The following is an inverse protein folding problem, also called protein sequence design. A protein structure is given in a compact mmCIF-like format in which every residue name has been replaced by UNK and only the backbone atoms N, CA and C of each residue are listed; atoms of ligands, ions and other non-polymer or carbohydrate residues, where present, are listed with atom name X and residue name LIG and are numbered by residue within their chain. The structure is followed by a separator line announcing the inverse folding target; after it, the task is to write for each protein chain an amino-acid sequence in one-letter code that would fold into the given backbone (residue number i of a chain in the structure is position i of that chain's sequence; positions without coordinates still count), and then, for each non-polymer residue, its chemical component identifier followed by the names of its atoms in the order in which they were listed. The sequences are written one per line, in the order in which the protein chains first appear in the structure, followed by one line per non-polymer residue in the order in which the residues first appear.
data_IF_967360511418
#
_entry.id   IF_967360511418
#
_cell.length_a   1.000
_cell.length_b   1.000
_cell.length_c   1.000
_cell.angle_alpha   90.00
_cell.angle_beta   90.00
_cell.angle_gamma   90.00
#
_symmetry.space_group_name_H-M   'P 1'
#
loop_
_entity.id
_entity.type
_entity.pdbx_description
1 polymer ?
#
# COMPACT_ATOMS: atom_id res chain seq x y z
N UNK A 1 9.94 23.71 -13.49
CA UNK A 1 9.49 23.39 -13.39
C UNK A 1 8.01 22.05 -13.59
N UNK A 2 8.03 21.53 -14.92
CA UNK A 2 7.60 20.72 -15.25
C UNK A 2 8.08 19.59 -15.07
N UNK A 3 9.50 19.11 -15.31
CA UNK A 3 10.38 18.14 -15.01
C UNK A 3 10.35 17.15 -13.85
N UNK A 4 10.70 18.25 -13.00
CA UNK A 4 10.06 17.31 -11.89
C UNK A 4 8.95 16.63 -11.17
N UNK A 5 7.42 17.02 -11.82
CA UNK A 5 6.75 16.19 -11.94
C UNK A 5 6.46 15.58 -12.79
N UNK A 6 6.76 15.56 -14.18
CA UNK A 6 7.20 14.46 -15.01
C UNK A 6 7.86 13.13 -14.56
N UNK A 7 9.18 13.50 -13.94
CA UNK A 7 9.53 11.89 -13.23
C UNK A 7 9.26 11.74 -12.51
N UNK A 8 8.56 12.24 -10.95
CA UNK A 8 7.92 11.92 -10.33
C UNK A 8 6.81 10.77 -10.54
N UNK A 9 6.01 11.75 -11.77
CA UNK A 9 4.60 10.55 -12.22
C UNK A 9 5.44 9.49 -12.82
N UNK A 10 6.44 9.40 -13.54
CA UNK A 10 6.95 8.25 -13.90
C UNK A 10 7.28 7.19 -13.21
N UNK A 11 7.90 7.41 -12.21
CA UNK A 11 8.60 6.86 -10.85
C UNK A 11 6.98 6.18 -10.08
N UNK A 12 5.95 6.80 -10.01
CA UNK A 12 5.00 6.10 -9.22
C UNK A 12 4.24 5.41 -10.32
N UNK A 13 4.06 5.15 -11.28
CA UNK A 13 3.64 4.64 -12.78
C UNK A 13 4.38 3.45 -12.51
N UNK A 14 5.47 3.24 -12.62
CA UNK A 14 6.26 2.10 -12.41
C UNK A 14 6.26 1.80 -11.25
N UNK A 15 6.41 2.14 -10.45
CA UNK A 15 6.08 1.28 -8.99
C UNK A 15 4.40 0.89 -8.55
N UNK A 16 3.91 1.45 -9.46
CA UNK A 16 2.31 0.92 -9.09
C UNK A 16 2.06 -0.47 -10.05
N UNK A 17 3.08 -0.50 -11.05
CA UNK A 17 2.92 -1.35 -12.38
C UNK A 17 3.73 -2.61 -11.48
N UNK A 18 4.66 -2.17 -10.82
CA UNK A 18 5.70 -3.28 -10.05
C UNK A 18 4.56 -4.05 -8.64
N UNK A 19 4.03 -2.92 -8.26
CA UNK A 19 3.08 -3.17 -7.06
C UNK A 19 2.32 -4.03 -7.61
N UNK A 20 0.83 -4.06 -8.68
CA UNK A 20 0.21 -4.43 -9.46
C UNK A 20 0.94 -6.03 -9.42
N UNK A 21 1.96 -5.79 -10.09
CA UNK A 21 2.04 -7.11 -11.09
C UNK A 21 2.56 -8.21 -10.07
N UNK A 22 2.74 -7.69 -8.31
CA UNK A 22 2.98 -8.62 -7.29
C UNK A 22 1.59 -8.97 -6.50
N UNK A 23 0.51 -8.20 -6.62
CA UNK A 23 -0.27 -8.06 -6.14
C UNK A 23 -1.51 -9.36 -6.75
N UNK A 24 -1.73 -8.88 -7.99
CA UNK A 24 -2.48 -9.85 -8.63
C UNK A 24 -2.28 -11.11 -8.77
N UNK A 25 -0.94 -11.58 -8.84
CA UNK A 25 -0.83 -12.96 -8.84
C UNK A 25 -0.86 -13.82 -7.66
N UNK A 26 -0.65 -12.64 -6.23
CA UNK A 26 -0.96 -13.22 -4.90
C UNK A 26 -2.62 -13.34 -4.39
N UNK A 27 -3.31 -12.10 -4.94
CA UNK A 27 -4.68 -12.56 -4.92
C UNK A 27 -5.25 -13.43 -5.38
N UNK A 28 -4.96 -13.92 -6.54
CA UNK A 28 -5.24 -15.11 -7.55
C UNK A 28 -4.99 -16.18 -6.94
N UNK A 29 -4.01 -16.58 -6.65
CA UNK A 29 -3.25 -17.66 -5.95
C UNK A 29 -3.95 -18.36 -4.53
N UNK A 30 -3.99 -17.23 -3.25
CA UNK A 30 -4.57 -17.39 -2.03
C UNK A 30 -5.88 -16.75 -1.86
N UNK A 31 -6.47 -15.82 -2.32
CA UNK A 31 -7.81 -15.84 -2.14
C UNK A 31 -9.09 -16.72 -2.65
N UNK A 32 -9.41 -17.43 -2.12
CA UNK A 32 -10.48 -18.61 -2.72
C UNK A 32 -11.85 -17.83 -2.53
N UNK A 33 -12.07 -17.16 -3.37
CA UNK A 33 -13.82 -16.75 -3.71
C UNK A 33 -14.79 -18.22 -3.96
N UNK A 34 -15.71 -18.21 -2.89
CA UNK A 34 -16.79 -18.99 -3.06
C UNK A 34 -17.67 -18.34 -3.95
N UNK A 35 -18.51 -19.56 -4.70
CA UNK A 35 -19.32 -19.37 -5.81
C UNK A 35 -20.51 -18.02 -5.19
N UNK A 36 -20.47 -17.00 -6.32
CA UNK A 36 -21.14 -15.58 -6.12
C UNK A 36 -20.19 -14.29 -5.33
N UNK A 37 -19.30 -14.49 -5.66
CA UNK A 37 -18.14 -13.25 -5.60
C UNK A 37 -17.38 -12.85 -3.84
N UNK A 38 -17.90 -13.83 -2.92
CA UNK A 38 -18.18 -13.50 -1.80
C UNK A 38 -16.41 -14.31 -1.28
N UNK A 39 -16.07 -13.16 -0.58
CA UNK A 39 -14.24 -14.31 -0.28
C UNK A 39 -14.32 -14.86 1.04
N UNK A 40 -14.43 -15.92 1.22
CA UNK A 40 -14.61 -17.19 1.74
C UNK A 40 -13.52 -17.24 2.81
N UNK A 41 -13.41 -16.15 3.69
CA UNK A 41 -13.03 -16.25 5.55
C UNK A 41 -12.07 -17.03 5.95
N UNK A 42 -13.25 -18.05 5.60
CA UNK A 42 -12.77 -19.36 6.59
C UNK A 42 -12.24 -20.17 5.72
N UNK A 43 -11.24 -19.91 4.24
CA UNK A 43 -10.58 -20.87 4.26
C UNK A 43 -9.34 -19.80 3.67
N UNK A 44 -9.45 -18.53 3.82
CA UNK A 44 -7.98 -18.09 3.74
C UNK A 44 -7.31 -16.77 4.50
N UNK A 45 -6.67 -18.11 5.16
CA UNK A 45 -5.85 -18.19 6.49
C UNK A 45 -4.60 -16.90 6.35
N UNK A 46 -4.62 -16.43 4.73
CA UNK A 46 -3.94 -15.12 4.56
C UNK A 46 -3.87 -13.75 5.11
N UNK A 47 -5.17 -13.57 5.29
CA UNK A 47 -5.61 -12.37 6.53
C UNK A 47 -4.96 -12.36 7.78
N UNK A 48 -5.28 -13.22 8.15
CA UNK A 48 -4.55 -13.65 9.74
C UNK A 48 -3.09 -13.97 10.23
N UNK A 49 -2.14 -13.86 9.01
CA UNK A 49 -0.95 -14.12 8.86
C UNK A 49 -0.22 -12.91 7.81
N UNK A 50 0.77 -12.39 8.54
CA UNK A 50 1.60 -11.36 7.90
C UNK A 50 1.87 -11.88 6.81
N UNK A 51 1.26 -11.21 5.75
CA UNK A 51 1.26 -11.00 4.11
C UNK A 51 2.35 -10.40 3.63
N UNK A 52 2.77 -10.82 2.64
CA UNK A 52 3.81 -10.27 1.77
C UNK A 52 3.15 -8.82 0.89
N UNK A 53 2.01 -8.25 1.15
CA UNK A 53 1.52 -6.96 1.37
C UNK A 53 2.03 -6.64 2.34
N UNK A 54 1.93 -6.88 3.71
CA UNK A 54 1.72 -5.72 5.02
C UNK A 54 3.75 -5.67 4.85
N UNK A 55 3.99 -6.75 4.01
CA UNK A 55 6.44 -6.36 4.04
C UNK A 55 5.95 -5.31 3.13
N UNK A 56 5.35 -5.25 1.89
CA UNK A 56 5.40 -4.16 1.14
C UNK A 56 4.57 -2.67 1.39
N UNK A 57 3.80 -2.85 2.19
CA UNK A 57 3.35 -1.54 2.77
C UNK A 57 4.35 -1.17 4.03
N UNK A 58 4.61 -1.67 4.62
CA UNK A 58 5.61 -1.54 5.22
C UNK A 58 7.31 -0.86 4.77
N UNK A 59 7.47 -1.57 3.41
CA UNK A 59 8.87 -0.93 3.00
C UNK A 59 8.20 0.41 2.30
N UNK A 60 6.83 0.87 1.68
CA UNK A 60 6.42 2.11 1.47
C UNK A 60 6.29 3.02 2.53
N UNK A 61 5.64 2.38 3.42
CA UNK A 61 6.16 3.66 4.64
C UNK A 61 7.44 4.38 4.79
N UNK A 62 8.55 3.21 5.09
CA UNK A 62 9.38 4.02 5.37
C UNK A 62 10.38 4.64 3.82
N UNK A 63 9.77 3.91 3.41
CA UNK A 63 10.84 4.70 1.65
C UNK A 63 9.73 6.08 1.53
N UNK A 64 8.45 6.68 2.00
CA UNK A 64 7.46 7.91 2.13
C UNK A 64 8.72 8.64 3.50
N UNK A 65 9.05 7.78 4.66
CA UNK A 65 9.68 9.02 5.57
C UNK A 65 11.10 8.93 5.35
N UNK A 66 11.80 8.33 4.50
CA UNK A 66 12.69 9.14 3.81
C UNK A 66 12.16 10.20 3.20
N UNK A 67 11.65 9.89 2.13
CA UNK A 67 11.25 10.98 1.18
C UNK A 67 10.86 12.25 2.13
N UNK A 68 10.69 12.66 3.07
CA UNK A 68 10.02 13.75 4.14
C UNK A 68 11.36 13.86 4.34
N UNK A 69 12.17 13.31 4.93
CA UNK A 69 13.32 13.30 5.64
C UNK A 69 13.95 14.49 4.94
N UNK A 70 14.61 13.66 3.43
CA UNK A 70 15.31 14.67 2.82
C UNK A 70 14.66 15.62 2.20
N UNK A 71 13.21 15.74 2.09
CA UNK A 71 12.41 16.97 1.72
C UNK A 71 12.95 17.58 2.79
N UNK A 72 12.45 17.80 4.19
CA UNK A 72 12.67 18.33 5.24
C UNK A 72 14.91 18.98 5.05
N UNK A 73 15.46 18.12 4.71
CA UNK A 73 16.79 18.08 4.25
C UNK A 73 16.98 19.76 3.18
N UNK A 74 16.20 19.46 1.97
CA UNK A 74 16.67 20.53 1.18
C UNK A 74 15.91 21.75 1.47
N UNK A 75 14.44 21.52 2.21
CA UNK A 75 13.95 22.94 2.46
C UNK A 75 14.62 23.95 3.97
N UNK A 76 15.20 23.24 4.29
CA UNK A 76 15.93 23.57 5.73
C UNK A 76 17.54 23.99 5.36
N UNK A 77 17.98 23.77 4.20
CA UNK A 77 19.51 24.12 2.84
C UNK A 77 18.78 25.62 2.31
N UNK A 78 17.60 25.97 2.27
CA UNK A 78 17.04 27.37 1.45
C UNK A 78 16.31 26.98 0.27
N UNK A 79 16.24 25.46 0.05
CA UNK A 79 15.74 25.53 -1.54
C UNK A 79 14.01 25.97 -1.79
N UNK A 80 13.24 26.17 -2.64
CA UNK A 80 11.87 26.32 -2.68
C UNK A 80 11.65 25.25 -3.63
N UNK A 81 10.30 25.65 -3.77
CA UNK A 81 9.70 25.02 -4.29
C UNK A 81 9.53 24.94 -5.79
N UNK A 82 10.24 26.14 -6.07
CA UNK A 82 10.65 25.96 -7.41
C UNK A 82 11.77 25.18 -8.26
N UNK A 83 12.95 24.35 -7.18
CA UNK A 83 13.66 23.52 -7.46
C UNK A 83 12.85 22.29 -7.57
N UNK A 84 13.37 21.66 -8.72
CA UNK A 84 12.38 20.09 -9.13
C UNK A 84 12.60 18.70 -8.22
N UNK A 85 13.51 19.40 -7.40
CA UNK A 85 14.09 18.15 -6.22
C UNK A 85 13.04 17.84 -5.47
N UNK A 86 13.09 19.30 -4.70
CA UNK A 86 11.52 19.91 -3.81
C UNK A 86 9.90 18.94 -4.31
N UNK A 87 9.79 19.39 -5.39
CA UNK A 87 8.74 19.02 -6.23
C UNK A 87 8.85 17.20 -6.42
N UNK A 88 9.85 16.57 -6.77
CA UNK A 88 9.32 15.31 -6.33
C UNK A 88 9.29 14.81 -4.93
N UNK A 89 10.07 14.82 -4.04
CA UNK A 89 10.46 14.44 -2.50
C UNK A 89 8.92 15.01 -2.30
N UNK A 90 8.43 16.04 -2.45
CA UNK A 90 6.81 16.36 -1.93
C UNK A 90 5.72 15.21 -2.44
N UNK A 91 5.32 15.28 -4.08
CA UNK A 91 4.40 14.56 -4.68
C UNK A 91 4.69 13.03 -4.09
N UNK A 92 6.27 12.36 -4.18
CA UNK A 92 6.56 11.13 -3.51
C UNK A 92 5.73 10.64 -2.25
N UNK A 93 6.55 11.62 -1.31
CA UNK A 93 5.65 11.51 0.58
C UNK A 93 4.35 11.80 0.26
N UNK A 94 3.84 12.08 -0.12
CA UNK A 94 2.45 12.47 -0.12
C UNK A 94 1.85 11.44 -0.94
N UNK A 95 1.90 10.94 -1.89
CA UNK A 95 1.04 9.66 -2.43
C UNK A 95 1.59 8.35 -1.50
N UNK A 96 2.66 7.86 -1.37
CA UNK A 96 2.76 6.86 -0.73
C UNK A 96 2.36 6.57 0.54
N UNK A 97 2.43 8.16 1.22
CA UNK A 97 1.78 7.88 2.30
C UNK A 97 0.49 7.63 2.63
N UNK A 98 -0.41 7.97 1.62
CA UNK A 98 -1.66 8.10 1.47
C UNK A 98 -1.98 6.55 1.13
N UNK A 99 -1.12 5.98 -0.07
CA UNK A 99 -0.75 4.27 -0.33
C UNK A 99 -0.87 3.65 1.04
N UNK A 100 -0.13 4.03 1.42
CA UNK A 100 0.39 2.95 2.63
C UNK A 100 -0.62 3.39 3.81
N UNK A 101 -2.10 3.90 4.12
CA UNK A 101 -2.56 4.54 5.12
C UNK A 101 -3.72 3.81 4.61
N UNK A 102 -4.42 3.73 3.16
CA UNK A 102 -5.00 3.79 2.19
C UNK A 102 -5.11 1.52 2.12
N UNK A 103 -4.12 1.37 2.41
CA UNK A 103 -4.13 -0.17 2.44
C UNK A 103 -4.12 -0.53 3.97
N UNK A 104 -3.65 0.21 4.93
CA UNK A 104 -3.70 -0.28 6.70
C UNK A 104 -5.27 0.12 6.82
N UNK A 105 -6.02 0.90 6.54
CA UNK A 105 -7.43 0.84 6.67
C UNK A 105 -8.21 -0.36 5.94
N UNK A 106 -7.77 -0.57 4.24
CA UNK A 106 -8.13 -1.75 4.15
C UNK A 106 -7.98 -2.97 4.53
N UNK A 107 -6.75 -3.16 5.16
CA UNK A 107 -6.61 -4.51 5.91
C UNK A 107 -7.31 -4.57 7.35
N UNK A 108 -7.43 -3.51 7.85
CA UNK A 108 -8.05 -3.74 9.50
C UNK A 108 -9.60 -3.59 9.24
N UNK A 109 -10.32 -3.10 8.12
CA UNK A 109 -11.41 -3.61 7.53
C UNK A 109 -11.50 -5.06 7.52
N UNK A 110 -10.36 -5.49 6.42
CA UNK A 110 -11.23 -6.91 5.89
C UNK A 110 -10.96 -8.03 7.18
N UNK A 111 -9.88 -7.61 8.07
CA UNK A 111 -9.70 -8.49 9.38
C UNK A 111 -10.34 -8.63 10.16
N UNK A 112 -11.04 -7.37 10.61
CA UNK A 112 -13.00 -6.83 11.31
C UNK A 112 -13.91 -7.85 10.66
N UNK A 113 -14.12 -7.77 9.14
CA UNK A 113 -15.20 -8.64 7.88
C UNK A 113 -14.73 -10.14 8.52
N UNK A 114 -13.78 -10.20 8.17
CA UNK A 114 -13.43 -11.83 8.46
C UNK A 114 -13.57 -12.27 10.08
N UNK A 115 -13.30 -11.68 11.10
CA UNK A 115 -13.42 -12.39 12.63
C UNK A 115 -15.06 -12.27 13.02
N UNK A 116 -15.63 -11.22 12.04
CA UNK A 116 -16.93 -10.86 12.57
C UNK A 116 -18.10 -12.02 11.98
N UNK A 117 -17.39 -12.55 10.25
CA UNK A 117 -18.21 -13.56 9.52
C UNK A 117 -17.76 -14.99 10.54
N UNK A 118 -16.27 -15.30 11.13
CA UNK A 118 -16.37 -16.42 11.45
C UNK A 118 -16.99 -16.23 13.01
N UNK A 119 -17.29 -15.43 13.56
CA UNK A 119 -18.05 -15.19 14.74
C UNK A 119 -19.59 -15.67 14.50
N UNK A 120 -20.15 -15.38 13.55
CA UNK A 120 -21.14 -15.36 12.90
C UNK A 120 -21.53 -17.06 12.47
N UNK A 121 -20.81 -17.44 11.23
CA UNK A 121 -21.05 -18.26 10.83
C UNK A 121 -20.76 -20.12 12.03
N UNK A 122 -20.50 -20.08 13.09
CA UNK A 122 -19.90 -20.99 13.93
C UNK A 122 -18.59 -21.40 13.12
N UNK A 123 -17.47 -21.20 13.87
CA UNK A 123 -16.34 -21.73 13.76
C UNK A 123 -15.78 -23.42 13.24
N UNK A 124 -16.31 -23.70 12.62
CA UNK A 124 -15.83 -24.93 11.80
C UNK A 124 -14.86 -25.07 11.50
N UNK A 125 -13.83 -25.52 13.07
CA UNK A 125 -12.68 -25.98 12.86
C UNK A 125 -12.16 -27.20 13.32
N UNK A 126 -12.85 -28.36 12.46
CA UNK A 126 -12.69 -29.48 11.85
C UNK A 126 -11.30 -29.61 11.30
#
# INVERSE_FOLDING_TARGET
MLIGFIVSGAVVVIMMIVILGIVIPFDRKYIVRTNGYKIDFTKTKIYFRWNVFDTISVCLAVYACICVQVLNILVSSGFTVQNPYVQFFTNQSQVWTLVASGYLISRISLTLKGIKEIKKHGADWE
#
